data_IF_024961270519
#
_entry.id   IF_024961270519
#
_cell.length_a   1.000
_cell.length_b   1.000
_cell.length_c   1.000
_cell.angle_alpha   90.00
_cell.angle_beta   90.00
_cell.angle_gamma   90.00
#
_symmetry.space_group_name_H-M   'P 1'
#
loop_
_entity.id
_entity.type
_entity.pdbx_description
1 polymer ?
#
# COMPACT_ATOMS: atom_id res chain seq x y z
N UNK A 1 7.17 36.88 -17.04
CA UNK A 1 7.20 36.46 -16.03
C UNK A 1 5.41 36.44 -15.43
N UNK A 2 4.86 35.42 -15.70
CA UNK A 2 3.36 35.53 -14.83
C UNK A 2 3.45 34.21 -13.85
N UNK A 3 3.46 34.97 -12.49
CA UNK A 3 2.50 34.43 -11.71
C UNK A 3 2.08 32.70 -11.35
N UNK A 4 2.60 32.10 -10.55
CA UNK A 4 2.39 30.93 -10.13
C UNK A 4 1.28 30.70 -9.48
N UNK A 5 0.39 29.45 -9.36
CA UNK A 5 -0.84 29.60 -9.03
C UNK A 5 -0.59 29.39 -7.72
N UNK A 6 -1.99 30.28 -7.09
CA UNK A 6 -2.20 30.30 -5.95
C UNK A 6 -2.89 28.89 -5.11
N UNK A 7 -2.06 28.52 -4.25
CA UNK A 7 -2.71 27.62 -3.19
C UNK A 7 -4.41 27.55 -3.15
N UNK A 8 -4.67 26.14 -3.53
CA UNK A 8 -6.10 25.81 -3.21
C UNK A 8 -5.92 24.91 -2.30
N UNK A 9 -7.03 25.30 -0.66
CA UNK A 9 -7.36 24.67 0.18
C UNK A 9 -8.11 23.37 -0.24
N UNK A 10 -7.50 22.18 -0.42
CA UNK A 10 -8.52 20.94 -0.23
C UNK A 10 -7.97 19.86 1.39
N UNK A 11 -9.16 19.49 1.92
CA UNK A 11 -8.93 19.40 3.19
C UNK A 11 -8.69 17.43 2.93
N UNK A 12 -8.49 17.03 3.98
CA UNK A 12 -8.52 15.09 4.43
C UNK A 12 -7.11 14.53 3.86
N UNK A 13 -6.19 14.18 5.05
CA UNK A 13 -5.21 13.61 4.42
C UNK A 13 -5.30 12.02 3.99
N UNK A 14 -4.91 11.75 3.14
CA UNK A 14 -4.86 9.86 2.82
C UNK A 14 -3.58 9.11 3.11
N UNK A 15 -3.66 8.51 4.19
CA UNK A 15 -2.71 7.39 4.44
C UNK A 15 -3.01 6.28 3.75
N UNK A 16 -1.51 5.80 2.76
CA UNK A 16 -1.23 5.17 1.60
C UNK A 16 -1.20 3.48 2.38
N UNK A 17 -2.24 2.78 1.78
CA UNK A 17 -2.16 1.51 3.45
C UNK A 17 -1.48 0.30 2.77
N UNK A 18 -1.06 -0.61 3.32
CA UNK A 18 -0.40 -1.71 2.90
C UNK A 18 -0.12 -2.98 2.31
N UNK A 19 0.98 -3.25 2.21
CA UNK A 19 1.23 -5.08 1.38
C UNK A 19 0.75 -5.80 2.18
N UNK A 20 0.28 -6.79 1.73
CA UNK A 20 0.12 -8.12 1.69
C UNK A 20 1.04 -9.13 2.38
N UNK A 21 0.89 -10.46 3.13
CA UNK A 21 1.99 -10.58 3.84
C UNK A 21 2.28 -12.15 2.76
N UNK A 22 3.47 -12.78 2.70
CA UNK A 22 3.08 -14.16 2.23
C UNK A 22 3.26 -15.37 3.57
N UNK A 23 2.56 -16.43 3.03
CA UNK A 23 2.57 -17.33 4.20
C UNK A 23 3.61 -18.52 4.41
N UNK A 24 4.69 -18.59 4.88
CA UNK A 24 4.97 -19.99 5.73
C UNK A 24 6.19 -19.15 6.58
N UNK A 25 6.49 -20.51 7.69
CA UNK A 25 7.61 -20.40 9.21
C UNK A 25 7.96 -19.69 10.10
N UNK A 26 7.76 -19.87 10.94
CA UNK A 26 7.73 -19.27 12.49
C UNK A 26 8.75 -17.84 12.14
N UNK A 27 8.44 -16.94 12.11
CA UNK A 27 9.09 -16.05 11.95
C UNK A 27 9.91 -15.86 13.36
N UNK A 28 11.25 -15.65 12.87
CA UNK A 28 12.57 -14.31 14.09
C UNK A 28 11.60 -12.84 13.51
N UNK A 29 11.35 -13.16 14.82
CA UNK A 29 10.87 -11.32 14.59
C UNK A 29 12.32 -10.69 13.99
N UNK A 30 12.04 -9.26 13.41
CA UNK A 30 13.02 -8.66 12.78
C UNK A 30 13.41 -7.40 14.22
N UNK A 31 14.58 -7.81 13.76
CA UNK A 31 14.83 -5.92 14.72
C UNK A 31 16.04 -5.51 13.60
N UNK A 32 16.10 -4.01 14.14
CA UNK A 32 17.00 -3.19 13.28
C UNK A 32 17.96 -3.39 12.82
N UNK A 33 18.62 -4.19 13.13
CA UNK A 33 20.25 -4.44 12.85
C UNK A 33 20.35 -5.41 11.89
N UNK A 34 19.10 -6.67 11.70
CA UNK A 34 19.14 -7.86 10.76
C UNK A 34 18.31 -7.54 9.54
N UNK A 35 17.82 -5.91 9.73
CA UNK A 35 17.24 -5.33 8.67
C UNK A 35 17.99 -4.50 7.52
N UNK A 36 18.85 -3.67 8.69
CA UNK A 36 20.23 -2.85 8.46
C UNK A 36 21.48 -3.50 7.24
N UNK A 37 21.18 -4.90 7.66
CA UNK A 37 22.20 -5.99 7.23
C UNK A 37 22.14 -6.29 5.88
N UNK A 38 20.50 -5.77 5.90
CA UNK A 38 19.94 -5.98 4.08
C UNK A 38 20.52 -4.61 3.34
N UNK A 39 19.61 -3.72 3.92
CA UNK A 39 19.43 -2.67 3.53
C UNK A 39 20.96 -1.88 3.08
N UNK A 40 21.97 -1.55 4.21
CA UNK A 40 23.27 -0.83 4.35
C UNK A 40 24.11 -1.18 3.16
N UNK A 41 23.60 -2.35 2.18
CA UNK A 41 24.88 -2.78 1.13
C UNK A 41 24.73 -1.95 0.39
N UNK A 42 23.60 -1.72 -0.18
CA UNK A 42 23.18 -1.20 -1.66
C UNK A 42 22.47 -0.13 -1.52
N UNK A 43 21.71 0.15 -0.03
CA UNK A 43 20.44 0.82 0.04
C UNK A 43 20.74 1.81 1.37
N UNK A 44 21.90 2.36 1.19
CA UNK A 44 22.57 3.43 2.41
C UNK A 44 21.36 4.40 2.71
N UNK A 45 20.70 5.43 1.31
CA UNK A 45 19.59 6.44 1.17
C UNK A 45 18.26 5.58 1.92
N UNK A 46 17.37 4.67 1.84
CA UNK A 46 16.86 3.93 2.37
C UNK A 46 17.02 4.33 3.68
N UNK A 47 17.97 3.39 4.17
CA UNK A 47 18.69 3.36 6.33
C UNK A 47 18.55 5.08 6.23
N UNK A 48 18.80 6.10 5.48
CA UNK A 48 18.90 7.85 5.90
C UNK A 48 17.79 8.11 5.50
N UNK A 49 16.71 7.74 5.14
CA UNK A 49 15.06 8.54 5.15
C UNK A 49 14.75 7.37 6.26
N UNK A 50 14.55 6.00 6.15
CA UNK A 50 13.76 5.77 7.89
C UNK A 50 14.60 6.70 9.04
N UNK A 51 15.49 7.10 8.63
CA UNK A 51 16.41 7.65 10.21
C UNK A 51 15.73 9.39 10.15
N UNK A 52 14.73 9.56 9.31
CA UNK A 52 14.32 11.01 9.09
C UNK A 52 12.81 10.78 9.09
N UNK A 53 11.97 9.44 9.52
CA UNK A 53 10.78 8.95 9.26
C UNK A 53 10.40 8.61 10.84
N UNK A 54 9.34 9.08 11.02
CA UNK A 54 8.84 8.33 12.26
C UNK A 54 8.51 6.67 11.99
N UNK A 55 9.57 5.42 12.55
CA UNK A 55 8.99 4.18 11.91
C UNK A 55 9.10 3.80 13.42
N UNK A 56 8.22 2.54 12.92
CA UNK A 56 7.06 1.84 14.04
C UNK A 56 6.92 0.12 14.25
N UNK A 57 6.63 -0.59 14.82
CA UNK A 57 6.25 -2.00 14.31
C UNK A 57 4.81 -2.43 15.27
N UNK A 58 4.38 -2.95 14.89
CA UNK A 58 3.08 -3.65 15.36
C UNK A 58 2.71 -5.03 15.00
N UNK A 59 2.21 -5.55 15.99
CA UNK A 59 2.19 -6.81 16.15
C UNK A 59 1.05 -7.44 15.38
N UNK A 60 0.17 -6.57 14.62
CA UNK A 60 -1.02 -6.54 13.83
C UNK A 60 -1.25 -5.14 13.41
N UNK A 61 -1.50 -5.10 12.07
CA UNK A 61 -1.92 -4.19 11.27
C UNK A 61 -3.16 -4.38 10.58
N UNK A 62 -4.23 -3.89 10.29
CA UNK A 62 -5.27 -4.90 9.75
C UNK A 62 -6.30 -3.61 9.17
N UNK A 63 -6.99 -3.43 8.24
CA UNK A 63 -8.06 -2.45 7.57
C UNK A 63 -9.25 -3.27 7.67
N UNK A 64 -10.45 -3.08 8.33
CA UNK A 64 -11.95 -3.00 8.05
C UNK A 64 -12.71 -2.53 7.24
N UNK A 65 -11.95 -3.07 5.83
CA UNK A 65 -12.88 -2.72 5.03
C UNK A 65 -14.45 -2.73 4.59
N UNK A 66 -15.25 -1.81 4.79
CA UNK A 66 -16.71 -1.88 4.16
C UNK A 66 -16.87 -2.77 3.17
N UNK A 67 -17.70 -4.10 3.21
CA UNK A 67 -18.20 -4.24 1.62
C UNK A 67 -19.49 -4.68 1.12
N UNK A 68 -19.87 -4.94 0.82
CA UNK A 68 -21.19 -4.80 0.51
C UNK A 68 -21.63 -6.11 -0.26
N UNK A 69 -22.03 -7.54 0.25
CA UNK A 69 -22.05 -9.20 -0.30
C UNK A 69 -22.74 -9.56 -1.19
N UNK A 70 -24.14 -8.22 -1.48
CA UNK A 70 -24.95 -8.38 -2.35
C UNK A 70 -26.63 -8.20 -1.07
N UNK A 71 -26.31 -8.05 -0.13
CA UNK A 71 -27.54 -8.08 0.48
C UNK A 71 -27.37 -7.14 1.38
N UNK A 72 -26.47 -6.98 2.48
CA UNK A 72 -26.38 -6.06 3.39
C UNK A 72 -24.71 -5.32 3.71
N UNK A 73 -24.35 -4.93 3.70
CA UNK A 73 -23.12 -3.98 4.68
C UNK A 73 -22.32 -5.36 5.71
N UNK A 74 -21.02 -5.44 5.34
CA UNK A 74 -20.30 -5.86 6.40
C UNK A 74 -18.78 -5.36 6.36
N UNK A 75 -17.80 -6.28 6.96
CA UNK A 75 -16.68 -5.82 6.67
C UNK A 75 -15.75 -6.75 6.16
N UNK A 76 -14.84 -6.27 5.50
CA UNK A 76 -13.62 -7.62 5.07
C UNK A 76 -12.27 -6.94 5.45
N UNK A 77 -11.58 -8.04 6.26
CA UNK A 77 -10.43 -7.69 7.40
C UNK A 77 -9.23 -7.69 6.29
N UNK A 78 -8.83 -6.92 5.41
CA UNK A 78 -7.41 -6.85 4.75
C UNK A 78 -6.29 -6.75 6.10
N UNK A 79 -5.25 -7.96 6.43
CA UNK A 79 -4.50 -7.90 6.87
C UNK A 79 -2.74 -7.42 6.05
N UNK A 80 -2.64 -6.42 6.95
CA UNK A 80 -1.19 -5.87 6.28
C UNK A 80 -0.06 -6.10 6.69
N UNK A 81 1.00 -6.09 5.98
CA UNK A 81 2.56 -6.24 6.24
C UNK A 81 3.25 -5.13 6.73
N UNK A 82 3.18 -3.67 6.53
CA UNK A 82 3.14 -2.32 6.96
C UNK A 82 2.10 -1.31 6.23
N UNK A 83 2.21 0.12 7.19
CA UNK A 83 1.95 1.01 6.49
C UNK A 83 2.66 2.05 6.11
N UNK A 84 1.90 3.46 5.14
CA UNK A 84 2.52 4.42 5.23
C UNK A 84 1.73 5.41 4.98
N UNK A 85 2.72 6.57 6.14
CA UNK A 85 1.54 8.42 5.88
C UNK A 85 2.92 9.11 5.59
N UNK A 86 2.58 8.87 4.07
CA UNK A 86 3.25 10.31 3.43
C UNK A 86 3.21 11.39 4.29
N UNK A 87 2.10 12.37 4.55
CA UNK A 87 1.77 13.71 5.37
C UNK A 87 2.41 13.58 6.67
N UNK A 88 2.58 12.46 7.34
CA UNK A 88 3.08 12.45 8.59
C UNK A 88 4.29 12.28 8.53
N UNK A 89 4.76 11.76 7.61
CA UNK A 89 5.80 10.79 7.71
C UNK A 89 6.61 9.42 8.32
N UNK A 90 5.45 8.71 8.54
CA UNK A 90 5.26 8.07 8.89
C UNK A 90 5.52 6.33 8.55
N UNK A 91 5.90 5.25 9.31
CA UNK A 91 5.90 4.11 8.34
C UNK A 91 5.78 3.12 9.68
N UNK A 92 4.83 1.96 9.76
CA UNK A 92 5.18 1.43 10.57
C UNK A 92 4.72 -0.31 10.04
N UNK A 93 5.47 -1.51 10.66
CA UNK A 93 5.80 -2.77 9.97
C UNK A 93 5.57 -3.04 10.78
N UNK A 94 5.06 -4.56 10.62
CA UNK A 94 4.17 -5.90 11.48
C UNK A 94 5.82 -6.31 12.29
N UNK A 95 5.24 -6.77 13.23
CA UNK A 95 6.94 -7.03 13.94
C UNK A 95 7.01 -8.46 14.16
N UNK A 96 5.97 -9.08 13.49
CA UNK A 96 6.09 -10.62 13.77
C UNK A 96 6.34 -11.09 11.63
N UNK A 97 7.34 -11.04 11.22
CA UNK A 97 7.69 -11.12 9.88
C UNK A 97 9.51 -11.62 9.80
N UNK A 98 9.87 -11.79 8.58
CA UNK A 98 11.45 -12.20 8.40
C UNK A 98 12.34 -10.57 8.89
N UNK A 99 13.26 -10.60 8.89
CA UNK A 99 14.29 -9.73 8.12
C UNK A 99 14.05 -9.22 7.13
N UNK A 100 13.95 -10.27 5.86
CA UNK A 100 13.89 -10.05 4.48
C UNK A 100 12.52 -9.64 4.16
N UNK A 101 11.25 -9.86 4.28
CA UNK A 101 10.29 -9.64 4.73
C UNK A 101 9.68 -8.01 4.97
N UNK A 102 10.60 -7.81 6.36
CA UNK A 102 10.86 -6.65 7.04
C UNK A 102 11.81 -5.17 5.81
N UNK A 103 12.76 -6.14 5.70
CA UNK A 103 12.92 -5.38 4.77
C UNK A 103 12.65 -4.87 3.45
N UNK A 104 12.03 -6.16 2.96
CA UNK A 104 10.91 -5.16 1.47
C UNK A 104 9.74 -4.08 1.48
N UNK A 105 9.08 -4.60 3.08
CA UNK A 105 7.75 -4.13 3.39
C UNK A 105 8.60 -2.56 3.27
N UNK A 106 9.94 -2.03 4.36
CA UNK A 106 10.33 -0.90 4.55
C UNK A 106 10.58 -0.46 2.92
N UNK A 107 11.60 -1.07 2.03
CA UNK A 107 11.44 -0.53 1.05
C UNK A 107 10.12 0.13 0.16
N UNK A 108 8.99 -0.87 0.30
CA UNK A 108 7.64 -0.68 -0.24
C UNK A 108 6.83 0.43 0.44
N UNK A 109 7.43 0.74 1.47
CA UNK A 109 6.79 1.81 2.33
C UNK A 109 7.45 3.31 2.30
N UNK A 110 8.81 3.27 2.24
CA UNK A 110 9.25 4.42 1.75
C UNK A 110 9.49 4.56 0.24
N UNK A 111 8.96 4.18 -0.95
CA UNK A 111 8.27 3.79 -2.36
C UNK A 111 7.37 4.81 -2.01
N UNK A 112 6.49 4.81 -0.96
CA UNK A 112 4.85 5.59 -0.98
C UNK A 112 5.03 6.90 -0.25
N UNK A 113 6.32 7.22 0.54
CA UNK A 113 6.58 8.31 1.38
C UNK A 113 7.48 9.24 0.06
N UNK A 114 7.77 8.67 -1.51
CA UNK A 114 8.68 9.04 -2.88
C UNK A 114 7.91 9.74 -3.62
N UNK A 115 6.70 8.65 -3.71
CA UNK A 115 5.56 8.81 -5.12
C UNK A 115 5.28 10.20 -5.32
N UNK A 116 4.99 10.56 -6.41
CA UNK A 116 4.64 12.16 -7.08
C UNK A 116 3.04 12.14 -6.14
N UNK A 117 3.03 13.75 -6.07
CA UNK A 117 1.52 13.92 -5.21
C UNK A 117 0.60 13.89 -6.51
N UNK A 118 -0.82 13.39 -5.20
CA UNK A 118 -1.73 13.42 -6.93
C UNK A 118 -2.34 11.92 -7.07
N UNK A 119 -1.16 10.65 -6.75
CA UNK A 119 -1.50 9.71 -7.16
C UNK A 119 -2.42 8.85 -6.71
N UNK A 120 -3.77 8.77 -7.69
CA UNK A 120 -5.18 7.81 -6.68
C UNK A 120 -4.21 6.93 -5.95
N UNK A 121 -4.81 6.34 -4.87
CA UNK A 121 -4.88 5.41 -4.39
C UNK A 121 -6.21 4.36 -4.19
N UNK A 122 -6.33 3.12 -4.33
CA UNK A 122 -4.86 2.14 -4.43
C UNK A 122 -4.31 2.44 -5.78
N UNK A 123 -4.86 2.84 -6.78
CA UNK A 123 -4.60 3.10 -8.30
C UNK A 123 -4.52 4.34 -8.55
N UNK A 124 -3.50 4.95 -9.31
CA UNK A 124 -2.09 4.03 -9.69
C UNK A 124 -1.17 3.76 -8.55
N UNK A 125 -1.40 4.17 -7.07
CA UNK A 125 -0.11 4.17 -6.48
C UNK A 125 0.23 2.74 -5.61
N UNK A 126 -0.41 1.50 -5.42
CA UNK A 126 -0.01 0.32 -5.18
C UNK A 126 0.43 -0.51 -6.46
N UNK A 127 0.25 -0.27 -7.76
CA UNK A 127 0.55 -0.72 -9.26
C UNK A 127 2.04 -0.19 -9.10
N UNK A 128 2.01 1.04 -9.03
CA UNK A 128 3.84 1.46 -8.87
C UNK A 128 4.92 1.20 -7.81
N UNK A 129 4.02 1.30 -6.55
CA UNK A 129 4.82 0.76 -5.07
C UNK A 129 4.92 -1.08 -5.58
N UNK A 130 4.51 -1.95 -5.99
CA UNK A 130 4.66 -3.35 -6.26
C UNK A 130 5.48 -3.43 -7.33
N UNK A 131 5.33 -2.61 -8.30
CA UNK A 131 6.27 -2.74 -9.40
C UNK A 131 8.03 -2.54 -8.96
N UNK A 132 8.24 -1.73 -7.95
CA UNK A 132 8.98 -0.62 -8.28
C UNK A 132 10.03 -1.81 -6.81
N UNK A 133 8.90 -2.08 -6.33
CA UNK A 133 9.79 -3.06 -4.81
C UNK A 133 9.81 -4.62 -5.81
N UNK A 134 8.84 -5.22 -6.98
CA UNK A 134 9.23 -6.18 -7.41
C UNK A 134 10.72 -6.17 -8.08
N UNK A 135 10.74 -5.25 -8.92
CA UNK A 135 12.48 -4.87 -9.75
C UNK A 135 13.45 -4.56 -8.76
N UNK A 136 13.66 -3.98 -7.55
CA UNK A 136 14.26 -3.86 -6.56
C UNK A 136 14.71 -5.49 -5.59
N UNK A 137 13.19 -6.03 -5.35
CA UNK A 137 13.92 -7.30 -5.28
C UNK A 137 14.88 -8.27 -5.61
N UNK A 138 14.08 -8.45 -7.23
CA UNK A 138 14.79 -9.12 -8.00
C UNK A 138 16.50 -8.63 -8.20
N UNK A 139 16.77 -7.23 -8.39
CA UNK A 139 18.05 -6.79 -8.54
C UNK A 139 19.01 -7.66 -7.04
N UNK A 140 18.35 -7.80 -5.13
CA UNK A 140 18.91 -7.88 -4.83
C UNK A 140 18.90 -9.11 -4.10
N UNK A 141 18.03 -10.47 -5.47
CA UNK A 141 18.05 -11.71 -4.91
C UNK A 141 16.81 -11.87 -4.14
N UNK A 142 16.04 -10.94 -3.51
CA UNK A 142 15.27 -11.27 -2.05
C UNK A 142 14.13 -12.11 -3.02
N UNK A 143 12.90 -12.11 -2.05
CA UNK A 143 11.82 -13.06 -2.18
C UNK A 143 10.81 -12.44 -2.69
N UNK A 144 9.96 -12.92 -3.80
CA UNK A 144 8.75 -11.65 -4.24
C UNK A 144 7.77 -11.59 -3.19
N UNK A 145 7.20 -9.82 -2.90
CA UNK A 145 5.80 -9.71 -2.43
C UNK A 145 4.25 -11.00 -2.39
N UNK A 146 4.39 -11.41 -3.50
CA UNK A 146 3.17 -12.24 -3.55
C UNK A 146 3.66 -13.51 -4.99
N UNK A 147 3.12 -14.81 -4.67
CA UNK A 147 3.29 -15.70 -6.30
C UNK A 147 2.70 -14.93 -7.38
N UNK A 148 3.67 -15.15 -8.33
CA UNK A 148 3.14 -14.74 -9.90
C UNK A 148 3.32 -13.56 -10.17
N UNK A 149 3.72 -12.81 -9.28
CA UNK A 149 4.35 -11.10 -9.52
C UNK A 149 5.42 -11.27 -10.60
N UNK A 150 6.13 -11.86 -10.91
CA UNK A 150 7.40 -11.81 -11.74
C UNK A 150 7.48 -12.89 -13.25
N UNK A 151 7.88 -12.73 -14.03
CA UNK A 151 7.96 -13.33 -15.53
C UNK A 151 9.17 -12.93 -16.09
N UNK A 152 9.19 -13.85 -16.99
CA UNK A 152 10.75 -13.96 -17.85
C UNK A 152 10.26 -13.16 -19.00
N UNK A 153 11.21 -11.79 -19.06
CA UNK A 153 10.98 -11.14 -20.20
C UNK A 153 11.63 -11.82 -21.78
N UNK A 154 10.36 -11.54 -22.48
CA UNK A 154 10.48 -12.57 -23.86
C UNK A 154 12.22 -12.06 -24.84
N UNK A 155 12.40 -10.91 -24.66
CA UNK A 155 13.61 -10.89 -25.65
C UNK A 155 14.90 -11.25 -24.44
N UNK A 156 15.27 -10.82 -23.37
CA UNK A 156 16.37 -10.88 -22.47
C UNK A 156 16.63 -12.04 -21.98
N UNK A 157 15.17 -12.87 -21.73
CA UNK A 157 14.99 -14.24 -20.54
C UNK A 157 15.09 -13.71 -19.04
N UNK A 158 15.61 -12.42 -18.73
CA UNK A 158 15.92 -11.89 -17.83
C UNK A 158 14.37 -11.53 -16.47
N UNK A 159 14.51 -12.28 -15.35
CA UNK A 159 13.02 -11.94 -14.72
C UNK A 159 13.03 -10.96 -14.63
N UNK A 160 11.66 -9.99 -14.56
CA UNK A 160 11.13 -8.92 -14.38
C UNK A 160 10.38 -9.00 -13.86
N UNK A 161 9.06 -7.71 -13.08
CA UNK A 161 8.14 -7.25 -12.57
C UNK A 161 7.11 -7.82 -13.93
N UNK A 162 5.74 -8.52 -13.10
CA UNK A 162 4.61 -8.83 -13.89
C UNK A 162 3.84 -7.73 -13.70
N UNK A 163 3.56 -6.27 -14.90
CA UNK A 163 2.27 -5.86 -14.80
C UNK A 163 1.08 -5.97 -14.37
N UNK A 164 1.03 -7.13 -15.23
CA UNK A 164 -0.62 -7.44 -15.36
C UNK A 164 -1.09 -8.17 -14.09
N UNK A 165 -0.13 -9.04 -13.57
CA UNK A 165 -0.12 -9.98 -12.30
C UNK A 165 -0.23 -9.12 -11.57
N UNK A 166 0.38 -8.26 -11.37
CA UNK A 166 0.73 -7.22 -10.06
C UNK A 166 -0.56 -6.47 -10.31
N UNK A 167 -0.87 -5.82 -11.36
CA UNK A 167 -2.30 -4.82 -10.94
C UNK A 167 -3.35 -5.97 -10.95
N UNK A 168 -3.58 -7.08 -11.71
CA UNK A 168 -4.58 -8.39 -10.96
C UNK A 168 -4.22 -8.59 -9.47
N UNK A 169 -3.49 -8.63 -8.47
CA UNK A 169 -3.38 -8.01 -7.37
C UNK A 169 -3.78 -7.36 -6.45
N UNK A 170 -3.72 -5.92 -7.16
CA UNK A 170 -3.80 -4.68 -6.60
C UNK A 170 -5.28 -4.58 -6.24
N UNK A 171 -5.79 -5.20 -7.47
CA UNK A 171 -7.73 -5.19 -7.64
C UNK A 171 -8.27 -6.01 -7.20
N UNK A 172 -7.69 -7.45 -6.72
CA UNK A 172 -8.29 -8.76 -5.91
C UNK A 172 -8.07 -8.13 -4.66
N UNK A 173 -7.22 -7.52 -4.31
CA UNK A 173 -6.75 -7.62 -2.25
C UNK A 173 -7.40 -6.09 -1.77
N UNK A 174 -7.07 -5.21 -2.69
CA UNK A 174 -7.29 -3.54 -1.94
C UNK A 174 -8.97 -3.16 -2.58
N UNK A 175 -9.21 -2.35 -1.96
CA UNK A 175 -10.60 -1.56 -2.20
C UNK A 175 -10.56 -0.66 -3.76
N UNK A 176 -10.17 -1.01 -4.63
CA UNK A 176 -9.93 -0.73 -5.78
C UNK A 176 -11.44 -0.04 -6.67
N UNK A 177 -10.97 0.53 -7.18
CA UNK A 177 -12.13 1.52 -8.45
C UNK A 177 -12.36 0.53 -9.51
N UNK A 178 -13.88 0.14 -9.50
CA UNK A 178 -14.72 -0.92 -10.17
C UNK A 178 -13.73 -0.75 -11.52
N UNK A 179 -13.75 -1.88 -12.25
CA UNK A 179 -13.19 -1.99 -13.74
C UNK A 179 -13.91 -0.77 -14.83
N UNK A 180 -13.37 -0.41 -15.63
CA UNK A 180 -14.24 0.50 -16.82
C UNK A 180 -15.36 -0.13 -17.81
N UNK A 181 -15.87 -0.09 -17.94
CA UNK A 181 -16.94 -0.64 -18.41
C UNK A 181 -17.01 0.30 -20.48
N UNK A 182 -16.70 -0.67 -21.33
CA UNK A 182 -16.58 -0.02 -22.26
C UNK A 182 -15.46 0.84 -22.64
N UNK A 183 -14.62 1.12 -21.93
CA UNK A 183 -13.16 2.03 -21.92
C UNK A 183 -13.67 3.27 -20.72
N UNK A 184 -15.22 3.78 -20.18
CA UNK A 184 -15.77 4.26 -19.39
C UNK A 184 -15.27 4.09 -17.68
N UNK A 185 -14.54 5.09 -17.08
CA UNK A 185 -14.66 4.97 -15.56
C UNK A 185 -15.47 4.99 -15.04
N UNK A 186 -15.75 4.20 -13.76
CA UNK A 186 -16.75 3.52 -13.22
C UNK A 186 -16.73 4.26 -12.29
N UNK A 187 -18.33 5.23 -11.32
CA UNK A 187 -17.88 6.12 -10.28
C UNK A 187 -17.38 4.50 -9.11
N UNK A 188 -16.30 5.88 -8.16
CA UNK A 188 -15.91 4.89 -7.12
C UNK A 188 -16.82 4.87 -6.10
N UNK A 189 -16.93 3.67 -4.94
CA UNK A 189 -17.21 3.90 -3.78
C UNK A 189 -16.40 4.73 -2.87
N UNK A 190 -17.03 5.19 -2.09
CA UNK A 190 -16.17 6.26 -0.95
C UNK A 190 -17.02 6.48 -0.24
N UNK A 191 -18.15 5.67 0.99
CA UNK A 191 -19.18 5.43 1.72
C UNK A 191 -20.26 5.05 1.47
N UNK A 192 -20.74 4.12 2.63
CA UNK A 192 -22.14 3.59 2.62
C UNK A 192 -22.90 3.90 3.59
N UNK A 193 -24.49 3.84 3.24
CA UNK A 193 -25.81 4.07 4.48
C UNK A 193 -26.35 2.43 4.48
N UNK A 194 -25.91 1.50 5.52
CA UNK A 194 -25.94 0.44 5.91
C UNK A 194 -28.00 0.26 6.22
N UNK A 195 -28.25 1.28 6.46
CA UNK A 195 -29.77 1.29 6.96
C UNK A 195 -30.43 1.20 5.86
N UNK A 196 -29.97 2.00 4.39
CA UNK A 196 -30.86 2.43 3.25
C UNK A 196 -30.34 1.63 2.48
N UNK A 197 -29.36 0.78 2.43
CA UNK A 197 -28.35 -0.06 1.31
C UNK A 197 -27.92 0.81 0.36
N UNK A 198 -27.72 1.81 0.51
CA UNK A 198 -26.98 2.72 -0.40
C UNK A 198 -25.43 2.83 0.03
N UNK A 199 -24.64 2.70 -1.24
CA UNK A 199 -23.29 3.16 -1.87
C UNK A 199 -22.69 4.99 -2.27
N UNK A 200 -22.61 5.53 -1.42
CA UNK A 200 -21.52 6.94 -1.93
C UNK A 200 -21.00 6.45 -2.95
N UNK A 201 -20.88 6.83 -4.17
CA UNK A 201 -20.06 6.99 -5.21
C UNK A 201 -19.12 8.09 -5.54
N UNK A 202 -17.66 8.17 -5.77
CA UNK A 202 -17.55 9.37 -6.30
C UNK A 202 -17.13 9.14 -7.80
N UNK A 203 -17.91 10.15 -9.07
CA UNK A 203 -17.20 10.33 -10.14
C UNK A 203 -16.14 10.46 -10.39
N UNK A 204 -15.05 9.42 -10.80
CA UNK A 204 -13.54 10.14 -11.36
C UNK A 204 -13.00 11.22 -12.34
N UNK A 205 -13.92 11.68 -13.03
CA UNK A 205 -14.21 12.40 -14.27
C UNK A 205 -14.22 14.17 -13.35
N UNK A 206 -15.20 13.95 -12.36
CA UNK A 206 -15.87 15.22 -11.97
C UNK A 206 -15.82 15.66 -10.49
N UNK A 207 -15.15 14.21 -9.89
CA UNK A 207 -15.44 14.36 -8.14
C UNK A 207 -16.60 14.39 -7.02
N UNK A 208 -17.33 14.56 -8.02
CA UNK A 208 -18.83 14.80 -7.34
C UNK A 208 -19.19 13.39 -7.29
N UNK A 209 -20.02 13.55 -5.53
CA UNK A 209 -19.95 12.41 -5.05
C UNK A 209 -21.84 12.52 -5.18
N UNK A 210 -22.34 10.84 -5.68
CA UNK A 210 -23.77 10.73 -5.44
C UNK A 210 -24.28 9.74 -4.84
N UNK A 211 -25.35 8.99 -4.18
CA UNK A 211 -25.54 8.32 -3.58
C UNK A 211 -26.58 6.77 -4.79
N UNK A 212 -26.37 5.82 -4.75
CA UNK A 212 -26.81 5.20 -5.57
C UNK A 212 -27.32 3.68 -4.82
N UNK A 213 -28.07 2.54 -5.38
CA UNK A 213 -28.03 1.27 -4.27
C UNK A 213 -26.98 0.83 -4.33
N UNK A 214 -26.71 -0.22 -3.85
CA UNK A 214 -25.34 -0.89 -3.47
C UNK A 214 -25.55 -2.00 -4.56
N UNK A 215 -24.29 -2.21 -4.53
CA UNK A 215 -24.33 -3.28 -5.66
C UNK A 215 -23.50 -4.45 -4.83
N UNK A 216 -23.14 -5.46 -4.93
CA UNK A 216 -22.67 -6.70 -4.41
C UNK A 216 -20.73 -6.83 -4.97
N UNK A 217 -20.31 -6.41 -4.13
CA UNK A 217 -18.46 -5.92 -4.37
C UNK A 217 -18.44 -4.58 -4.04
N UNK A 218 -19.17 -3.41 -3.47
CA UNK A 218 -19.10 -2.59 -3.54
C UNK A 218 -18.24 -2.80 -2.31
N UNK A 219 -17.18 -1.15 -1.84
CA UNK A 219 -16.04 -1.48 -1.25
C UNK A 219 -14.92 -0.44 -1.11
N UNK A 220 -14.84 0.63 -0.16
CA UNK A 220 -13.88 1.23 -0.26
C UNK A 220 -13.16 0.86 1.30
N UNK A 221 -11.87 1.71 1.41
CA UNK A 221 -10.77 1.95 2.52
C UNK A 221 -11.51 1.73 3.87
N UNK A 222 -11.21 1.19 4.73
CA UNK A 222 -11.55 0.85 6.41
C UNK A 222 -10.81 1.88 6.91
N UNK A 223 -11.02 1.78 8.45
CA UNK A 223 -10.15 2.63 9.34
C UNK A 223 -9.29 1.52 9.77
N UNK A 224 -7.78 2.10 9.88
CA UNK A 224 -6.49 1.07 10.04
C UNK A 224 -6.69 1.04 11.63
N UNK A 225 -6.76 0.07 12.19
CA UNK A 225 -5.89 -0.62 13.35
C UNK A 225 -5.04 -0.95 13.08
N UNK A 226 -4.04 -0.59 14.31
CA UNK A 226 -2.64 -1.31 14.78
C UNK A 226 -2.81 -1.95 16.39
N UNK A 227 -1.46 -2.81 16.55
CA UNK A 227 -1.65 -3.62 17.87
C UNK A 227 -0.41 -3.31 18.29
N UNK A 228 -0.55 -3.54 19.64
CA UNK A 228 0.61 -3.18 20.42
C UNK A 228 1.90 -2.06 19.54
N UNK A 229 1.55 -1.12 19.39
CA UNK A 229 2.43 0.00 18.48
C UNK A 229 3.50 0.57 19.26
N UNK A 230 4.71 0.44 18.38
CA UNK A 230 5.97 0.75 19.12
C UNK A 230 7.02 1.20 18.35
N UNK A 231 7.04 2.78 18.78
CA UNK A 231 8.11 3.61 18.01
C UNK A 231 9.71 3.28 17.98
N UNK A 232 10.47 3.15 17.15
CA UNK A 232 12.00 2.30 17.10
C UNK A 232 12.74 4.22 17.01
N UNK A 233 13.68 3.98 17.87
CA UNK A 233 14.47 5.38 18.12
C UNK A 233 14.99 5.12 16.51
N UNK A 234 15.03 6.90 15.48
CA UNK A 234 15.55 6.86 14.75
C UNK A 234 16.95 7.39 14.38
N UNK A 235 17.60 7.37 15.45
CA UNK A 235 19.14 6.35 15.86
C UNK A 235 19.58 5.56 15.68
N UNK A 236 18.54 4.32 15.42
CA UNK A 236 18.96 2.56 15.56
C UNK A 236 19.15 2.60 14.14
N UNK A 237 18.30 4.31 13.07
CA UNK A 237 18.86 3.94 11.83
C UNK A 237 20.19 4.30 11.08
N UNK A 238 21.03 3.87 11.09
CA UNK A 238 21.98 3.84 10.50
C UNK A 238 23.38 3.05 10.21
N UNK A 239 23.49 2.82 9.09
CA UNK A 239 24.48 2.12 8.30
C UNK A 239 25.79 2.41 9.26
N UNK A 240 26.11 0.95 9.47
CA UNK A 240 27.86 1.30 9.70
C UNK A 240 29.07 1.33 9.10
#
# INVERSE_FOLDING_TARGET
>A
MPEGPLFSDQPVGHIVEPCRQAKKATPKKWDVDCVKKILCKNDKKIVDQLSKTTVKKADEIYFEDPYFDGKKWTTKKFQAGGSADPVGKEITVMSNTSCEDAAITFYHEIWHQNQPPGMGWPEPSEDDAYYNTELWTIERGLPSQGGGLRTKDSKTGKLVPDKKAIRKLVQEEYPSPPPPVKGKPQPVPVGSDPAKKLTKVRDPATGKTSWRPSKKGDTFAGPETRINEKTIDPNDWKCP
#
